data_IF_123981003571
#
_entry.id   IF_123981003571
#
_cell.length_a   1.000
_cell.length_b   1.000
_cell.length_c   1.000
_cell.angle_alpha   90.00
_cell.angle_beta   90.00
_cell.angle_gamma   90.00
#
_symmetry.space_group_name_H-M   'P 1'
#
loop_
_entity.id
_entity.type
_entity.pdbx_description
1 polymer ?
#
# COMPACT_ATOMS: atom_id res chain seq x y z
N UNK A 1 -5.65 8.89 -6.79
CA UNK A 1 -7.34 8.45 -7.60
C UNK A 1 -7.19 7.21 -8.45
N UNK A 2 -8.76 6.35 -7.90
CA UNK A 2 -8.75 5.59 -8.82
C UNK A 2 -10.11 5.83 -10.07
N UNK A 3 -9.86 5.54 -10.79
CA UNK A 3 -10.98 5.63 -12.33
C UNK A 3 -11.73 4.39 -12.40
N UNK A 4 -12.79 4.13 -13.20
CA UNK A 4 -13.93 3.69 -13.20
C UNK A 4 -13.06 3.09 -15.07
N UNK A 5 -13.54 1.53 -15.58
CA UNK A 5 -13.21 1.75 -16.91
C UNK A 5 -13.55 2.87 -18.20
N UNK A 6 -15.03 3.28 -17.59
CA UNK A 6 -15.52 4.46 -18.46
C UNK A 6 -14.75 5.67 -18.55
N UNK A 7 -13.81 6.11 -17.33
CA UNK A 7 -12.96 7.05 -17.17
C UNK A 7 -13.86 8.14 -16.12
N UNK A 8 -14.29 7.69 -15.52
CA UNK A 8 -14.88 8.85 -14.19
C UNK A 8 -14.11 8.20 -13.17
N UNK A 9 -14.21 8.96 -12.13
CA UNK A 9 -12.91 9.32 -10.70
C UNK A 9 -13.72 8.63 -9.70
N UNK A 10 -13.83 7.17 -9.49
CA UNK A 10 -14.80 6.61 -8.36
C UNK A 10 -14.23 6.57 -7.35
N UNK A 11 -13.00 7.35 -6.51
CA UNK A 11 -12.16 7.54 -5.50
C UNK A 11 -10.92 8.66 -5.91
N UNK A 12 -11.39 9.50 -4.62
CA UNK A 12 -10.03 9.96 -4.39
C UNK A 12 -9.28 9.82 -3.29
N UNK A 13 -7.85 10.12 -2.49
CA UNK A 13 -7.23 10.03 -1.43
C UNK A 13 -6.13 10.94 -1.81
N UNK A 14 -6.17 11.31 -0.75
CA UNK A 14 -4.92 12.88 -0.49
C UNK A 14 -4.17 12.22 0.82
N UNK A 15 -3.25 12.22 0.52
CA UNK A 15 -2.21 11.58 1.77
C UNK A 15 -2.31 12.22 3.26
N UNK A 16 -2.65 11.28 3.63
CA UNK A 16 -2.99 11.94 5.66
C UNK A 16 -1.36 12.33 6.35
N UNK A 17 -0.72 11.33 5.94
CA UNK A 17 0.39 11.93 6.75
C UNK A 17 1.58 11.77 5.42
N UNK A 18 2.10 13.23 5.93
CA UNK A 18 3.10 14.02 5.12
C UNK A 18 4.55 13.21 5.40
N UNK A 19 5.27 13.16 4.60
CA UNK A 19 6.83 12.32 4.54
C UNK A 19 7.48 13.73 5.67
N UNK A 20 7.91 12.94 6.62
CA UNK A 20 8.85 14.22 7.25
C UNK A 20 10.48 13.37 7.54
N UNK A 21 11.40 13.56 7.35
CA UNK A 21 13.11 13.12 7.96
C UNK A 21 13.84 13.54 7.66
N UNK A 22 14.95 14.01 9.07
CA UNK A 22 15.89 14.63 8.92
C UNK A 22 17.31 13.45 9.71
N UNK A 23 18.22 13.17 9.38
CA UNK A 23 19.15 12.68 9.86
C UNK A 23 20.64 13.66 9.50
N UNK A 24 20.02 14.67 9.88
CA UNK A 24 21.25 15.64 9.12
C UNK A 24 22.11 15.59 8.03
N UNK A 25 21.73 14.15 7.27
CA UNK A 25 22.82 14.27 5.81
C UNK A 25 21.58 14.51 5.20
N UNK A 26 20.76 14.32 5.22
CA UNK A 26 19.66 14.15 4.39
C UNK A 26 18.14 15.17 5.11
N UNK A 27 17.26 16.05 4.81
CA UNK A 27 16.39 16.26 5.14
C UNK A 27 15.07 16.05 4.03
N UNK A 28 13.98 15.81 4.49
CA UNK A 28 12.68 15.71 3.58
C UNK A 28 11.94 16.36 4.65
N UNK A 29 10.97 17.58 4.40
CA UNK A 29 9.53 18.19 4.50
C UNK A 29 8.60 18.27 3.61
N UNK A 30 7.69 17.24 3.01
CA UNK A 30 6.70 16.94 2.47
C UNK A 30 5.87 18.47 2.66
N UNK A 31 5.87 18.92 3.66
CA UNK A 31 4.42 19.79 4.58
C UNK A 31 4.44 20.71 3.62
N UNK A 32 6.23 21.40 3.22
CA UNK A 32 6.19 22.69 2.77
C UNK A 32 6.21 23.09 1.41
N UNK A 33 5.27 21.57 0.54
CA UNK A 33 4.99 22.09 -0.44
C UNK A 33 3.86 21.33 -1.25
N UNK A 34 2.92 20.46 0.44
CA UNK A 34 1.53 19.53 0.01
C UNK A 34 0.77 20.06 1.04
N UNK A 35 -0.53 19.71 0.98
CA UNK A 35 -0.87 20.00 1.97
C UNK A 35 -1.61 18.55 2.47
N UNK A 36 -2.03 18.10 3.87
CA UNK A 36 -2.54 16.79 3.62
C UNK A 36 -4.07 16.63 3.43
N UNK A 37 -4.47 15.25 3.32
CA UNK A 37 -5.90 15.03 3.43
C UNK A 37 -5.92 14.34 4.65
N UNK A 38 -7.46 14.78 4.99
CA UNK A 38 -8.03 13.84 6.91
C UNK A 38 -8.83 12.86 6.79
N UNK A 39 -8.89 12.35 5.25
CA UNK A 39 -10.41 11.55 5.28
C UNK A 39 -9.40 10.08 4.62
N UNK A 40 -9.53 8.73 5.35
CA UNK A 40 -9.70 7.79 4.91
C UNK A 40 -10.47 7.60 3.77
N UNK A 41 -10.01 6.55 2.81
CA UNK A 41 -10.58 6.15 1.43
C UNK A 41 -11.18 4.86 1.19
N UNK A 42 -11.78 4.05 0.98
CA UNK A 42 -12.42 2.68 0.33
C UNK A 42 -13.27 3.01 -1.09
N UNK A 43 -12.82 2.09 -1.49
CA UNK A 43 -13.99 2.03 -2.83
C UNK A 43 -14.16 0.35 -2.83
N UNK A 44 -15.18 -0.19 -3.70
CA UNK A 44 -15.44 -1.31 -3.99
C UNK A 44 -15.33 -1.61 -5.33
N UNK A 45 -14.82 -2.85 -5.86
CA UNK A 45 -14.34 -3.43 -6.79
C UNK A 45 -15.09 -4.77 -7.26
N UNK A 46 -15.95 -5.16 -7.93
CA UNK A 46 -16.60 -6.04 -8.29
C UNK A 46 -15.90 -7.15 -9.72
N UNK A 47 -15.33 -8.07 -8.99
CA UNK A 47 -14.81 -9.29 -9.85
C UNK A 47 -15.63 -10.31 -10.45
N UNK A 48 -15.06 -10.51 -11.76
CA UNK A 48 -15.61 -11.71 -12.88
C UNK A 48 -16.11 -12.98 -11.87
N UNK A 49 -15.96 -13.10 -11.34
CA UNK A 49 -16.22 -14.55 -10.49
C UNK A 49 -17.28 -14.34 -9.23
N UNK A 50 -17.63 -12.67 -9.35
CA UNK A 50 -19.26 -12.90 -8.75
C UNK A 50 -18.85 -12.05 -7.17
N UNK A 51 -17.62 -12.26 -6.54
CA UNK A 51 -17.02 -11.23 -5.53
C UNK A 51 -16.93 -9.86 -5.62
N UNK A 52 -17.20 -8.85 -4.25
CA UNK A 52 -16.90 -7.67 -4.65
C UNK A 52 -15.76 -7.46 -3.61
N UNK A 53 -14.72 -6.66 -3.76
CA UNK A 53 -13.30 -6.38 -3.23
C UNK A 53 -14.18 -4.87 -2.39
N UNK A 54 -13.70 -4.96 -1.21
CA UNK A 54 -13.22 -3.50 -0.76
C UNK A 54 -11.98 -3.48 -0.51
N UNK A 55 -11.23 -1.90 -1.22
CA UNK A 55 -10.26 -1.77 -1.53
C UNK A 55 -9.64 -0.47 -0.26
N UNK A 56 -8.80 -0.32 0.42
CA UNK A 56 -8.38 0.42 1.12
C UNK A 56 -6.97 1.35 0.45
N UNK A 57 -7.45 2.47 0.42
CA UNK A 57 -6.23 3.81 -0.35
C UNK A 57 -5.23 3.98 0.93
N UNK A 58 -3.97 4.30 0.64
CA UNK A 58 -3.45 4.67 1.41
C UNK A 58 -1.51 5.35 0.79
N UNK A 59 -1.01 5.78 0.89
CA UNK A 59 0.00 6.63 -0.05
C UNK A 59 1.52 6.62 0.88
N UNK A 60 2.46 5.81 0.51
CA UNK A 60 3.96 5.79 0.99
C UNK A 60 3.78 5.85 2.84
N UNK A 61 4.22 7.06 2.98
CA UNK A 61 4.42 7.31 4.60
C UNK A 61 3.43 6.99 5.71
N UNK A 62 2.47 6.82 4.99
CA UNK A 62 0.80 6.27 5.65
C UNK A 62 1.25 5.11 6.01
N UNK A 63 2.35 3.90 5.50
CA UNK A 63 2.92 2.67 5.99
C UNK A 63 2.76 2.67 7.12
N UNK A 64 3.56 3.28 7.94
CA UNK A 64 4.18 3.77 9.37
C UNK A 64 2.80 3.61 10.04
N UNK A 65 1.85 4.07 9.76
CA UNK A 65 0.46 4.48 11.28
C UNK A 65 0.06 3.11 10.50
N UNK A 66 -0.25 2.59 11.88
CA UNK A 66 -1.03 1.61 12.01
C UNK A 66 -2.52 1.13 12.22
N UNK A 67 -2.94 2.59 12.46
CA UNK A 67 -4.16 2.79 13.21
C UNK A 67 -5.32 3.00 11.69
N UNK A 68 -4.51 3.66 10.33
CA UNK A 68 -4.80 3.94 9.60
C UNK A 68 -5.12 2.65 8.53
N UNK A 69 -4.35 1.43 8.56
CA UNK A 69 -5.13 0.20 8.46
C UNK A 69 -6.09 -0.59 9.28
N UNK A 70 -6.32 -0.38 10.56
CA UNK A 70 -6.75 -1.31 11.40
C UNK A 70 -8.34 -0.16 10.97
N UNK A 71 -8.13 1.14 10.80
CA UNK A 71 -9.70 1.47 10.41
C UNK A 71 -9.85 0.73 9.13
N UNK A 72 -9.54 0.80 8.16
CA UNK A 72 -9.73 -0.01 6.90
C UNK A 72 -9.55 -2.02 6.98
N UNK A 73 -9.10 -2.24 7.71
CA UNK A 73 -9.83 -3.48 8.03
C UNK A 73 -11.20 -3.91 9.19
N UNK A 74 -11.41 -2.52 10.02
CA UNK A 74 -12.35 -2.68 10.60
C UNK A 74 -13.92 -1.66 9.78
N UNK A 75 -14.08 -1.77 8.26
CA UNK A 75 -15.06 -1.20 7.16
C UNK A 75 -14.17 -2.44 6.21
N UNK A 76 -14.09 -3.45 6.96
CA UNK A 76 -14.20 -4.89 6.22
C UNK A 76 -12.93 -4.92 4.69
N UNK A 77 -12.36 -4.37 4.67
CA UNK A 77 -11.27 -4.18 3.50
C UNK A 77 -11.08 -5.61 2.91
N UNK A 78 -10.45 -5.73 1.88
CA UNK A 78 -9.88 -6.87 1.90
C UNK A 78 -8.48 -6.80 1.16
N UNK A 79 -8.39 -5.66 0.57
CA UNK A 79 -7.05 -5.33 -0.28
C UNK A 79 -6.57 -3.92 -0.06
N UNK A 80 -5.25 -3.82 0.40
CA UNK A 80 -4.67 -2.23 0.54
C UNK A 80 -3.61 -1.76 -0.58
N UNK A 81 -4.17 -0.85 -0.71
CA UNK A 81 -3.14 -0.35 -1.75
C UNK A 81 -2.13 1.01 -1.43
N UNK A 82 -0.76 0.39 -1.50
CA UNK A 82 0.34 1.46 -0.84
C UNK A 82 1.13 1.71 -2.04
N UNK A 83 0.60 2.67 -2.79
CA UNK A 83 1.64 3.20 -4.05
C UNK A 83 2.90 4.22 -3.02
N UNK A 84 3.87 3.71 -3.26
CA UNK A 84 5.16 4.38 -2.56
C UNK A 84 6.22 5.18 -3.77
N UNK A 85 6.92 6.07 -3.16
CA UNK A 85 8.51 6.28 -3.20
C UNK A 85 9.25 6.52 -2.10
N UNK A 86 9.52 5.18 -1.75
CA UNK A 86 10.04 5.17 -0.20
C UNK A 86 11.66 5.43 -0.67
N UNK A 87 12.39 5.97 0.56
CA UNK A 87 13.72 6.55 0.20
C UNK A 87 14.53 4.98 0.58
N UNK A 88 15.79 5.56 -0.43
CA UNK A 88 16.31 4.20 -0.26
C UNK A 88 17.01 3.20 0.59
N UNK A 89 17.26 4.46 2.02
CA UNK A 89 18.30 4.07 2.91
C UNK A 89 16.83 3.55 3.79
N UNK A 90 15.77 4.10 3.96
CA UNK A 90 14.24 3.87 4.87
C UNK A 90 13.69 2.16 4.33
N UNK A 91 13.83 2.57 3.00
CA UNK A 91 13.17 1.16 2.09
C UNK A 91 13.64 0.04 2.19
N UNK A 92 15.47 0.31 2.23
CA UNK A 92 16.26 -0.81 2.60
C UNK A 92 15.81 -1.66 4.39
N UNK A 93 15.41 -0.83 5.08
CA UNK A 93 15.24 -1.73 6.30
C UNK A 93 13.69 -1.50 6.65
N UNK A 94 13.11 -1.36 5.90
CA UNK A 94 11.61 -1.31 6.43
C UNK A 94 10.39 -1.43 5.74
N UNK A 95 10.89 -1.45 4.01
CA UNK A 95 9.67 -1.43 3.32
C UNK A 95 8.91 -3.00 3.35
N UNK A 96 9.65 -3.70 3.15
CA UNK A 96 9.27 -5.30 2.80
C UNK A 96 8.98 -5.87 4.62
N UNK A 97 9.25 -5.32 5.64
CA UNK A 97 8.81 -5.65 6.89
C UNK A 97 7.35 -5.03 7.42
N UNK A 98 7.29 -3.48 7.17
CA UNK A 98 5.85 -2.76 7.35
C UNK A 98 4.98 -3.45 6.26
N UNK A 99 5.28 -3.78 4.91
CA UNK A 99 3.99 -3.94 3.99
C UNK A 99 3.50 -5.30 4.38
N UNK A 100 4.68 -6.62 5.30
CA UNK A 100 3.94 -7.40 5.53
C UNK A 100 3.13 -7.82 6.73
N UNK A 101 3.93 -6.64 8.03
CA UNK A 101 2.92 -6.37 9.29
C UNK A 101 1.80 -5.84 8.87
N UNK A 102 1.42 -4.95 7.91
CA UNK A 102 0.01 -5.18 7.47
C UNK A 102 -0.64 -5.65 6.86
N UNK A 103 -0.58 -6.67 6.21
CA UNK A 103 -1.30 -7.64 5.50
C UNK A 103 -1.21 -8.80 6.74
N UNK A 104 -0.59 -9.00 7.58
CA UNK A 104 -0.69 -10.12 8.83
C UNK A 104 -1.65 -9.33 9.90
N UNK A 105 -1.19 -8.08 10.11
CA UNK A 105 -2.65 -7.41 11.69
C UNK A 105 -3.63 -7.38 11.32
N UNK A 106 -3.99 -7.29 9.64
CA UNK A 106 -5.04 -6.80 9.26
C UNK A 106 -5.72 -8.14 8.50
N UNK A 107 -5.05 -8.81 8.49
CA UNK A 107 -6.08 -10.38 7.14
C UNK A 107 -6.39 -9.43 5.86
N UNK A 108 -5.48 -9.02 4.94
CA UNK A 108 -6.02 -8.65 3.65
C UNK A 108 -4.54 -9.00 3.07
N UNK A 109 -4.90 -9.00 1.52
CA UNK A 109 -3.58 -8.18 0.46
C UNK A 109 -2.97 -7.08 0.46
N UNK A 110 -1.95 -6.90 0.82
CA UNK A 110 -1.12 -5.89 0.32
C UNK A 110 -0.53 -5.51 -1.02
N UNK A 111 -0.92 -4.73 -1.72
CA UNK A 111 -0.06 -4.34 -2.90
C UNK A 111 0.22 -3.13 -2.99
N UNK A 112 1.94 -2.79 -2.95
CA UNK A 112 2.93 -2.10 -3.05
C UNK A 112 3.69 -1.60 -4.29
N UNK A 113 3.22 -0.93 -5.35
CA UNK A 113 3.91 -0.14 -6.49
C UNK A 113 4.27 0.91 -5.89
N UNK A 114 6.18 0.74 -6.48
CA UNK A 114 6.83 1.40 -6.10
C UNK A 114 8.11 2.19 -6.86
N UNK A 115 7.95 3.34 -6.72
CA UNK A 115 9.12 4.04 -7.69
C UNK A 115 10.55 3.53 -7.27
N UNK A 116 11.29 3.12 -8.26
CA UNK A 116 13.14 2.65 -8.12
C UNK A 116 14.01 2.66 -8.92
N UNK A 117 14.89 3.04 -7.91
CA UNK A 117 16.38 4.05 -9.06
C UNK A 117 16.50 4.61 -8.65
N UNK A 118 17.44 6.10 -9.47
CA UNK A 118 17.93 6.97 -9.20
C UNK A 118 16.86 8.22 -10.38
N UNK A 119 16.09 9.01 -9.45
CA UNK A 119 15.33 9.97 -10.60
C UNK A 119 16.55 11.13 -11.09
N UNK A 120 16.14 11.76 -12.02
CA UNK A 120 17.04 12.75 -12.50
C UNK A 120 17.35 14.21 -11.46
N UNK A 121 16.64 14.11 -10.42
CA UNK A 121 16.93 15.44 -9.18
C UNK A 121 18.02 14.47 -8.42
N UNK A 122 18.42 13.57 -9.02
CA UNK A 122 19.50 12.70 -8.04
C UNK A 122 18.79 12.07 -7.13
N UNK A 123 17.66 11.66 -6.65
CA UNK A 123 16.91 11.28 -5.67
C UNK A 123 17.37 9.87 -5.79
N UNK A 124 17.10 8.99 -4.69
CA UNK A 124 17.08 7.08 -5.34
C UNK A 124 16.26 6.53 -4.40
N UNK A 125 15.31 5.91 -4.52
CA UNK A 125 14.23 5.41 -4.32
C UNK A 125 14.65 3.77 -4.33
N UNK A 126 13.96 3.21 -3.55
CA UNK A 126 13.81 1.82 -3.11
C UNK A 126 13.93 0.64 -4.19
N UNK A 127 12.52 0.76 -4.95
CA UNK A 127 11.78 0.18 -5.56
C UNK A 127 11.07 -0.79 -4.97
N UNK A 128 11.42 -2.19 -5.24
CA UNK A 128 11.00 -3.16 -4.74
C UNK A 128 9.25 -3.29 -4.40
N UNK A 129 8.55 -3.05 -5.44
CA UNK A 129 7.11 -2.98 -6.18
C UNK A 129 6.66 -4.61 -5.10
N UNK A 130 6.24 -4.76 -4.64
CA UNK A 130 4.96 -5.85 -3.91
C UNK A 130 3.82 -6.31 -3.08
N UNK A 131 3.42 -7.26 -3.82
CA UNK A 131 2.52 -8.28 -3.30
C UNK A 131 2.43 -9.05 -2.40
N UNK A 132 1.85 -9.26 -1.18
CA UNK A 132 1.57 -9.66 -0.03
C UNK A 132 0.45 -10.06 0.56
N UNK A 133 0.13 -11.53 0.73
CA UNK A 133 -0.90 -12.71 0.89
C UNK A 133 -1.10 -12.31 2.32
N UNK A 134 -2.78 -12.14 2.97
CA UNK A 134 -3.28 -11.76 4.44
C UNK A 134 -2.45 -12.90 5.51
N UNK A 135 -1.53 -13.94 4.78
CA UNK A 135 -0.63 -14.65 5.84
C UNK A 135 1.07 -14.35 5.72
N UNK A 136 1.01 -12.85 5.24
CA UNK A 136 2.08 -11.87 5.10
C UNK A 136 3.59 -12.73 4.11
N UNK A 137 2.74 -14.06 3.00
CA UNK A 137 3.76 -14.03 2.37
C UNK A 137 3.77 -13.41 1.11
N UNK A 138 5.07 -12.83 0.48
CA UNK A 138 5.35 -12.54 -0.31
C UNK A 138 4.95 -13.28 -1.60
N UNK A 139 3.76 -12.89 -2.41
CA UNK A 139 3.40 -13.56 -3.79
C UNK A 139 4.38 -13.27 -4.82
N UNK A 140 4.60 -11.91 -4.94
CA UNK A 140 5.46 -11.20 -6.33
C UNK A 140 5.84 -10.08 -5.91
N UNK A 141 7.22 -10.29 -6.33
CA UNK A 141 8.18 -8.86 -6.38
C UNK A 141 8.80 -8.53 -7.44
N UNK A 142 9.37 -6.82 -7.90
CA UNK A 142 9.96 -6.43 -8.74
C UNK A 142 10.94 -5.79 -8.10
N UNK A 143 12.11 -6.16 -7.64
CA UNK A 143 12.87 -5.39 -6.84
C UNK A 143 13.31 -4.09 -7.42
N UNK A 144 14.10 -4.16 -8.67
CA UNK A 144 14.01 -2.90 -9.25
C UNK A 144 14.41 -2.73 -10.74
N UNK A 145 13.88 -1.20 -12.15
CA UNK A 145 13.77 -1.16 -12.95
C UNK A 145 11.88 -1.24 -13.43
N UNK A 146 11.73 -0.75 -14.81
CA UNK A 146 10.20 -0.63 -14.67
C UNK A 146 9.81 -2.00 -15.27
N UNK A 147 8.93 -2.19 -14.81
CA UNK A 147 7.79 -3.32 -15.23
C UNK A 147 6.55 -3.62 -14.25
N UNK A 148 6.32 -4.86 -14.55
CA UNK A 148 4.35 -4.91 -13.62
C UNK A 148 4.80 -7.00 -12.90
N UNK A 149 4.17 -6.54 -11.78
CA UNK A 149 4.05 -7.45 -11.01
C UNK A 149 2.77 -7.99 -11.54
N UNK A 150 2.18 -8.95 -11.42
CA UNK A 150 1.17 -9.71 -11.76
C UNK A 150 0.61 -10.72 -10.98
N UNK A 151 -0.36 -10.41 -9.97
CA UNK A 151 -0.71 -11.93 -9.12
C UNK A 151 -2.24 -12.05 -8.89
N UNK A 152 -2.92 -13.23 -8.92
CA UNK A 152 -3.91 -13.82 -8.93
C UNK A 152 -4.56 -13.63 -7.68
N UNK A 153 -5.58 -12.83 -7.03
CA UNK A 153 -6.16 -12.41 -5.96
C UNK A 153 -7.22 -13.96 -5.41
N UNK A 154 -7.22 -14.82 -4.93
CA UNK A 154 -8.17 -15.69 -4.53
C UNK A 154 -8.78 -15.57 -3.57
N UNK A 155 -10.04 -15.07 -3.47
CA UNK A 155 -11.42 -14.72 -2.10
C UNK A 155 -11.03 -15.92 -1.40
N UNK A 156 -10.89 -17.08 -1.67
CA UNK A 156 -10.35 -17.92 -0.73
C UNK A 156 -9.65 -18.18 0.44
N UNK A 157 -8.50 -17.25 0.00
CA UNK A 157 -7.27 -17.10 0.87
C UNK A 157 -7.52 -16.01 1.92
N UNK A 158 -8.37 -15.06 1.36
CA UNK A 158 -8.78 -13.93 3.09
C UNK A 158 -9.56 -14.87 3.41
N UNK A 159 -11.04 -15.30 2.88
CA UNK A 159 -11.61 -16.50 3.95
C UNK A 159 -10.95 -17.33 4.47
N UNK A 160 -10.27 -18.48 4.37
CA UNK A 160 -9.24 -19.17 4.85
C UNK A 160 -8.42 -18.66 6.02
N UNK A 161 -7.93 -17.32 5.51
CA UNK A 161 -7.15 -16.69 6.77
C UNK A 161 -7.61 -16.20 7.57
N UNK A 162 -9.02 -15.46 7.68
CA UNK A 162 -9.95 -14.95 8.59
C UNK A 162 -10.52 -16.31 9.69
N UNK A 163 -10.46 -17.32 8.80
CA UNK A 163 -11.54 -18.31 9.77
C UNK A 163 -10.54 -18.91 10.71
N UNK A 164 -9.17 -19.68 9.60
CA UNK A 164 -8.11 -19.92 10.47
C UNK A 164 -7.65 -19.36 11.92
N UNK A 165 -7.69 -17.95 11.72
CA UNK A 165 -6.95 -17.07 12.76
C UNK A 165 -8.05 -15.93 13.23
N UNK A 166 -9.00 -15.96 13.66
CA UNK A 166 -10.01 -14.71 13.92
C UNK A 166 -9.26 -13.98 14.68
N UNK A 167 -8.81 -12.63 14.13
CA UNK A 167 -7.71 -11.82 14.91
C UNK A 167 -8.24 -10.63 14.72
N UNK A 168 -9.72 -10.36 14.03
CA UNK A 168 -10.00 -8.97 14.11
C UNK A 168 -11.73 -8.70 14.32
#
# INVERSE_FOLDING_TARGET
MVFSPEGDCVARYDKIHLFRFDNGQEAFDESRVLQRGSQPQVFELASRDGHTWRIGLSICYDLRFPELYRLYAAQGADVLLVPSAFTYITGQAHWEVLLRARAIENQVFVMAAAQGGVHENGRRTWGHTLVCSPWGEVMGQLPQGSGVVLQDLAWDQITACRTKLPAL
#
